data_IF_751291425169
#
_entry.id   IF_751291425169
#
_cell.length_a   1.000
_cell.length_b   1.000
_cell.length_c   1.000
_cell.angle_alpha   90.00
_cell.angle_beta   90.00
_cell.angle_gamma   90.00
#
_symmetry.space_group_name_H-M   'P 1'
#
loop_
_entity.id
_entity.type
_entity.pdbx_description
1 polymer ?
#
# COMPACT_ATOMS: atom_id res chain seq x y z
N UNK A 1 -26.53 -2.81 29.92
CA UNK A 1 -26.98 -3.37 28.92
C UNK A 1 -25.83 -4.42 28.13
N UNK A 2 -26.22 -5.71 27.77
CA UNK A 2 -25.14 -6.68 27.13
C UNK A 2 -24.99 -6.12 25.69
N UNK A 3 -23.84 -5.49 25.69
CA UNK A 3 -23.52 -4.74 24.13
C UNK A 3 -23.42 -6.09 22.88
N UNK A 4 -24.00 -5.79 21.90
CA UNK A 4 -24.38 -6.60 20.29
C UNK A 4 -23.37 -5.79 19.16
N UNK A 5 -23.37 -6.92 18.59
CA UNK A 5 -23.34 -6.75 17.40
C UNK A 5 -23.47 -5.91 16.32
N UNK A 6 -24.85 -5.73 16.55
CA UNK A 6 -25.82 -4.60 15.73
C UNK A 6 -25.29 -2.66 16.65
N UNK A 7 -25.72 -2.83 17.98
CA UNK A 7 -25.33 -1.69 18.32
C UNK A 7 -23.31 -1.39 18.05
N UNK A 8 -22.62 -2.17 17.76
CA UNK A 8 -21.41 -1.72 16.95
C UNK A 8 -21.37 -1.36 15.90
N UNK A 9 -22.23 -1.73 15.16
CA UNK A 9 -22.26 -1.79 13.58
C UNK A 9 -22.97 -0.12 13.68
N UNK A 10 -24.70 0.34 14.46
CA UNK A 10 -25.10 1.85 14.15
C UNK A 10 -24.05 2.67 14.67
N UNK A 11 -23.36 2.61 15.49
CA UNK A 11 -22.34 3.18 16.28
C UNK A 11 -21.25 3.65 15.33
N UNK A 12 -20.59 2.42 14.89
CA UNK A 12 -19.81 2.95 13.47
C UNK A 12 -20.39 3.52 12.07
N UNK A 13 -21.75 3.23 11.99
CA UNK A 13 -22.89 4.32 10.81
C UNK A 13 -22.47 5.62 11.03
N UNK A 14 -23.11 5.87 12.61
CA UNK A 14 -23.14 7.37 13.28
C UNK A 14 -21.70 7.90 13.00
N UNK A 15 -20.63 7.64 13.52
CA UNK A 15 -19.69 7.75 13.25
C UNK A 15 -18.45 8.01 11.93
N UNK A 16 -19.45 7.40 11.35
CA UNK A 16 -19.14 7.97 9.82
C UNK A 16 -18.20 6.83 9.10
N UNK A 17 -18.23 5.27 9.86
CA UNK A 17 -17.32 4.45 9.15
C UNK A 17 -17.56 3.48 8.11
N UNK A 18 -17.21 3.42 6.87
CA UNK A 18 -17.82 3.20 5.64
C UNK A 18 -17.93 2.00 5.53
N UNK A 19 -17.21 0.98 6.02
CA UNK A 19 -17.99 -0.49 6.11
C UNK A 19 -17.17 -1.01 7.87
N UNK A 20 -18.04 -2.17 7.95
CA UNK A 20 -17.41 -2.58 9.58
C UNK A 20 -18.12 -4.07 9.34
N UNK A 21 -17.11 -4.99 9.78
CA UNK A 21 -17.76 -6.85 10.04
C UNK A 21 -17.21 -7.34 11.07
N UNK A 22 -17.48 -8.38 11.76
CA UNK A 22 -16.96 -8.84 12.77
C UNK A 22 -16.64 -10.58 12.49
N UNK A 23 -15.70 -10.87 12.65
CA UNK A 23 -15.55 -12.17 13.36
C UNK A 23 -15.41 -12.31 14.95
N UNK A 24 -15.20 -13.68 15.00
CA UNK A 24 -14.93 -14.61 16.46
C UNK A 24 -13.90 -15.34 16.44
N UNK A 25 -13.21 -15.06 17.34
CA UNK A 25 -11.84 -15.37 17.83
C UNK A 25 -11.12 -17.10 17.30
N UNK A 26 -12.24 -17.63 17.11
CA UNK A 26 -11.69 -19.23 17.15
C UNK A 26 -11.50 -19.15 15.51
N UNK A 27 -12.31 -18.61 14.58
CA UNK A 27 -11.25 -18.23 13.05
C UNK A 27 -9.66 -18.20 13.30
N UNK A 28 -9.22 -17.32 14.45
CA UNK A 28 -7.92 -17.16 14.26
C UNK A 28 -7.10 -18.20 15.14
N UNK A 29 -8.06 -19.34 15.56
CA UNK A 29 -7.26 -20.55 16.46
C UNK A 29 -5.89 -20.69 16.07
N UNK A 30 -5.70 -21.17 14.58
CA UNK A 30 -4.76 -21.66 14.22
C UNK A 30 -4.15 -20.77 13.62
N UNK A 31 -3.82 -19.21 13.52
CA UNK A 31 -3.10 -18.25 13.40
C UNK A 31 -1.88 -18.39 13.29
N UNK A 32 -0.64 -18.18 12.92
CA UNK A 32 0.62 -18.11 13.60
C UNK A 32 0.61 -17.10 14.58
N UNK A 33 1.69 -17.10 15.51
CA UNK A 33 1.70 -16.29 16.71
C UNK A 33 2.25 -15.09 16.50
N UNK A 34 2.50 -14.36 15.56
CA UNK A 34 2.93 -13.12 14.98
C UNK A 34 1.96 -12.65 14.24
N UNK A 35 0.61 -13.31 13.81
CA UNK A 35 -0.17 -12.91 13.11
C UNK A 35 -1.64 -12.74 13.91
N UNK A 36 -1.46 -13.70 15.30
CA UNK A 36 -2.89 -14.10 15.89
C UNK A 36 -3.09 -13.01 16.62
N UNK A 37 -4.51 -12.46 17.05
CA UNK A 37 -5.08 -11.18 17.51
C UNK A 37 -4.83 -11.70 19.23
N UNK A 38 -4.57 -13.00 19.77
CA UNK A 38 -4.58 -13.08 21.09
C UNK A 38 -2.74 -13.38 21.61
N UNK A 39 -2.09 -12.92 20.37
CA UNK A 39 -1.15 -12.11 20.97
C UNK A 39 -0.72 -11.30 21.88
N UNK A 40 -1.28 -10.57 20.80
CA UNK A 40 -1.80 -8.55 21.05
C UNK A 40 -2.72 -8.35 22.56
N UNK A 41 -3.50 -9.36 22.64
CA UNK A 41 -4.66 -9.15 23.47
C UNK A 41 -5.50 -10.93 23.79
N UNK A 42 -4.98 -11.63 24.65
CA UNK A 42 -5.21 -12.60 25.02
C UNK A 42 -6.32 -13.20 25.50
N UNK A 43 -7.36 -12.32 26.07
CA UNK A 43 -8.67 -12.51 26.53
C UNK A 43 -9.82 -12.22 24.98
N UNK A 44 -9.33 -11.73 24.10
CA UNK A 44 -9.73 -11.15 22.78
C UNK A 44 -10.94 -12.61 22.76
N UNK A 45 -11.83 -12.13 22.45
CA UNK A 45 -13.58 -13.30 21.66
C UNK A 45 -13.97 -12.85 20.42
N UNK A 46 -13.85 -11.39 19.98
CA UNK A 46 -14.06 -10.77 18.73
C UNK A 46 -13.29 -10.06 18.68
N UNK A 47 -13.40 -9.96 16.50
CA UNK A 47 -12.01 -9.05 16.27
C UNK A 47 -13.65 -8.67 15.27
N UNK A 48 -13.54 -6.91 15.22
CA UNK A 48 -13.84 -5.81 14.66
C UNK A 48 -13.24 -5.27 13.45
N UNK A 49 -13.22 -5.73 12.09
CA UNK A 49 -12.69 -4.92 11.00
C UNK A 49 -13.77 -4.46 10.49
N UNK A 50 -12.88 -2.78 10.39
CA UNK A 50 -13.63 -1.65 9.39
C UNK A 50 -12.99 -1.06 9.02
N UNK A 51 -13.45 -0.37 7.49
CA UNK A 51 -12.75 -0.05 6.39
C UNK A 51 -13.49 1.77 6.15
N UNK A 52 -12.24 2.36 5.84
CA UNK A 52 -12.89 3.60 4.90
C UNK A 52 -12.45 3.54 3.54
N UNK A 53 -13.38 4.39 3.05
CA UNK A 53 -12.93 4.71 1.62
C UNK A 53 -12.22 5.36 1.18
N UNK A 54 -11.32 5.17 0.26
CA UNK A 54 -10.87 5.86 -1.08
C UNK A 54 -11.14 7.07 -2.00
N UNK A 55 -11.27 8.31 -1.77
CA UNK A 55 -11.90 9.06 -2.48
C UNK A 55 -11.80 8.62 -3.98
N UNK A 56 -12.53 8.82 -4.83
CA UNK A 56 -11.79 8.12 -6.33
C UNK A 56 -11.08 9.25 -7.29
N UNK A 57 -12.01 10.35 -6.54
CA UNK A 57 -11.10 11.78 -6.90
C UNK A 57 -9.42 11.81 -7.05
N UNK A 58 -9.04 11.41 -5.85
CA UNK A 58 -7.62 11.95 -5.46
C UNK A 58 -6.55 10.39 -6.71
N UNK A 59 -7.23 10.20 -7.38
CA UNK A 59 -6.40 9.46 -8.51
C UNK A 59 -6.42 10.21 -9.91
N UNK A 60 -7.36 11.20 -9.97
CA UNK A 60 -7.25 12.48 -11.23
C UNK A 60 -6.04 13.00 -11.20
N UNK A 61 -5.49 13.40 -10.39
CA UNK A 61 -4.01 13.64 -10.68
C UNK A 61 -3.11 13.21 -11.05
N UNK A 62 -2.96 12.26 -10.68
CA UNK A 62 -1.74 11.35 -10.98
C UNK A 62 -2.26 10.56 -12.64
N UNK A 63 -3.36 10.91 -12.81
CA UNK A 63 -3.77 10.46 -14.16
C UNK A 63 -3.72 11.51 -15.26
N UNK A 64 -4.08 12.67 -14.49
CA UNK A 64 -3.20 13.21 -15.42
C UNK A 64 -1.64 14.15 -15.49
N UNK A 65 -0.78 13.37 -14.52
CA UNK A 65 0.20 13.71 -14.27
C UNK A 65 0.87 15.07 -13.73
N UNK A 66 -0.57 15.63 -12.48
CA UNK A 66 -0.31 16.63 -12.66
C UNK A 66 -0.01 16.76 -10.87
N UNK A 67 -0.96 16.44 -10.61
CA UNK A 67 -1.16 16.44 -8.77
C UNK A 67 -1.36 15.25 -8.41
N UNK A 68 0.06 14.60 -7.43
CA UNK A 68 0.66 13.40 -6.86
C UNK A 68 0.01 13.28 -6.08
N UNK A 69 0.60 13.96 -5.38
CA UNK A 69 0.64 13.69 -3.52
C UNK A 69 -0.53 13.93 -2.96
N UNK A 70 -1.58 13.94 -3.47
CA UNK A 70 -3.22 13.68 -3.15
C UNK A 70 -3.41 12.40 -2.92
N UNK A 71 -2.67 11.49 -3.58
CA UNK A 71 -2.79 10.07 -3.29
C UNK A 71 -1.85 9.53 -1.62
N UNK A 72 -0.87 10.36 -1.55
CA UNK A 72 0.21 10.19 -0.41
C UNK A 72 -1.43 10.60 0.64
N UNK A 73 -1.55 11.84 0.29
CA UNK A 73 -1.91 11.96 1.80
C UNK A 73 -3.50 11.76 2.12
N UNK A 74 -4.41 11.94 0.92
CA UNK A 74 -6.00 11.63 1.47
C UNK A 74 -6.26 10.44 1.17
N UNK A 75 -5.13 9.37 0.60
CA UNK A 75 -6.03 7.58 0.21
C UNK A 75 -4.83 6.75 0.55
N UNK A 76 -3.42 7.41 1.27
CA UNK A 76 -2.64 6.75 1.30
C UNK A 76 -2.00 6.86 3.39
N UNK A 77 -1.23 7.91 3.26
CA UNK A 77 -0.61 8.14 4.59
C UNK A 77 -1.90 8.47 5.57
N UNK A 78 -2.64 9.98 5.60
CA UNK A 78 -3.54 10.55 6.38
C UNK A 78 -4.81 9.67 6.29
N UNK A 79 -4.95 8.78 5.59
CA UNK A 79 -5.74 7.77 5.75
C UNK A 79 -5.98 6.80 6.53
N UNK A 80 -4.68 6.69 6.50
CA UNK A 80 -3.77 5.45 7.77
C UNK A 80 -3.84 5.82 8.74
N UNK A 81 -3.10 7.31 9.31
CA UNK A 81 -2.72 7.66 10.19
C UNK A 81 -3.51 8.77 10.71
N UNK A 82 -4.61 9.40 10.33
CA UNK A 82 -5.62 10.18 10.91
C UNK A 82 -6.78 10.08 10.63
N UNK A 83 -7.24 10.06 9.56
CA UNK A 83 -8.97 9.83 9.76
C UNK A 83 -9.58 8.54 10.27
N UNK A 84 -9.11 7.45 9.59
CA UNK A 84 -9.44 6.51 10.06
C UNK A 84 -9.20 5.90 11.50
N UNK A 85 -7.49 6.08 11.98
CA UNK A 85 -7.48 5.92 13.50
C UNK A 85 -8.50 6.69 14.29
N UNK A 86 -8.59 7.99 14.15
CA UNK A 86 -9.78 8.64 14.82
C UNK A 86 -11.34 8.09 14.83
N UNK A 87 -11.97 7.53 13.92
CA UNK A 87 -13.13 6.74 14.21
C UNK A 87 -13.19 5.24 14.59
N UNK A 88 -11.87 4.74 14.52
CA UNK A 88 -11.77 3.14 15.39
C UNK A 88 -11.56 3.60 16.88
N UNK A 89 -11.06 4.85 16.94
CA UNK A 89 -10.18 5.32 18.40
C UNK A 89 -12.00 5.78 19.09
N UNK A 90 -12.66 6.47 18.55
CA UNK A 90 -14.45 6.69 19.40
C UNK A 90 -15.04 5.24 18.92
N UNK A 91 -14.75 4.05 18.27
CA UNK A 91 -15.39 3.01 18.68
C UNK A 91 -14.76 2.48 19.65
N UNK A 92 -13.71 1.80 20.13
CA UNK A 92 -12.84 1.38 20.87
C UNK A 92 -13.83 2.22 22.48
N UNK A 93 -13.62 3.59 22.41
CA UNK A 93 -14.29 4.45 23.49
C UNK A 93 -15.47 3.81 23.42
N UNK A 94 -16.18 3.71 22.63
CA UNK A 94 -18.04 3.30 23.05
C UNK A 94 -18.14 1.54 23.50
N UNK A 95 -17.12 0.88 22.94
CA UNK A 95 -16.70 -0.45 23.41
C UNK A 95 -16.40 -0.66 25.52
N UNK A 96 -15.89 0.10 25.59
CA UNK A 96 -15.48 0.37 26.61
C UNK A 96 -16.15 1.06 27.70
N UNK A 97 -16.78 2.22 27.19
CA UNK A 97 -18.47 2.42 28.35
C UNK A 97 -19.33 1.84 28.15
N UNK A 98 -19.27 0.67 27.62
CA UNK A 98 -19.90 -0.62 27.66
C UNK A 98 -19.78 -2.01 29.09
N UNK A 99 -18.37 -1.51 29.39
CA UNK A 99 -17.61 -1.91 29.74
C UNK A 99 -16.68 -3.48 29.52
N UNK A 100 -16.58 -3.33 28.51
CA UNK A 100 -15.94 -4.48 27.55
C UNK A 100 -14.42 -3.79 27.06
N UNK A 101 -13.59 -4.53 27.27
CA UNK A 101 -11.69 -3.47 26.87
C UNK A 101 -12.01 -3.75 25.29
N UNK A 102 -11.37 -2.67 24.45
CA UNK A 102 -11.21 -2.85 23.02
C UNK A 102 -9.68 -2.02 22.94
N UNK A 103 -9.25 -3.11 21.88
CA UNK A 103 -7.41 -2.65 21.57
C UNK A 103 -7.22 -2.02 20.44
N UNK A 104 -7.06 -1.26 20.10
CA UNK A 104 -6.98 -0.56 18.25
C UNK A 104 -6.00 -1.15 17.78
N UNK A 105 -5.89 -1.76 16.64
CA UNK A 105 -4.97 -2.37 16.39
C UNK A 105 -4.24 -1.16 14.92
N UNK A 106 -3.53 -0.95 15.08
CA UNK A 106 -2.44 0.12 13.63
C UNK A 106 -1.67 -1.34 12.52
N UNK A 107 -2.67 -0.36 11.27
CA UNK A 107 -2.12 -1.75 10.57
C UNK A 107 -0.87 -1.47 9.79
N UNK A 108 0.88 -1.54 10.54
CA UNK A 108 1.99 -1.64 9.99
C UNK A 108 2.19 -2.29 8.97
N UNK A 109 3.33 -2.46 8.89
CA UNK A 109 4.26 -3.97 7.80
C UNK A 109 4.12 -5.10 8.69
N UNK A 110 3.78 -6.52 8.78
CA UNK A 110 3.93 -7.31 9.85
C UNK A 110 5.51 -8.25 9.31
N UNK A 111 6.19 -8.15 8.13
CA UNK A 111 7.14 -8.39 7.78
C UNK A 111 8.11 -7.89 8.77
N UNK A 112 8.01 -6.67 9.17
CA UNK A 112 8.86 -5.95 10.09
C UNK A 112 8.82 -6.86 11.71
N UNK A 113 7.79 -8.20 11.61
CA UNK A 113 7.30 -8.26 12.89
C UNK A 113 9.28 -9.12 13.44
N UNK A 114 9.69 -8.30 14.98
CA UNK A 114 10.88 -8.72 15.55
C UNK A 114 11.97 -8.91 14.81
N UNK A 115 12.04 -7.62 14.07
CA UNK A 115 13.65 -7.36 13.52
C UNK A 115 14.21 -6.60 14.43
N UNK A 116 13.94 -5.55 15.41
CA UNK A 116 14.71 -4.68 15.87
C UNK A 116 14.90 -4.58 17.19
N UNK A 117 14.46 -5.38 17.80
CA UNK A 117 14.26 -5.55 19.59
C UNK A 117 14.26 -7.30 19.56
N UNK A 118 15.19 -7.54 21.12
CA UNK A 118 14.41 -8.82 21.60
C UNK A 118 13.41 -8.95 22.76
N UNK A 119 12.96 -10.22 22.80
CA UNK A 119 12.06 -10.09 23.64
C UNK A 119 11.86 -9.70 25.00
N UNK A 120 10.65 -9.37 26.02
CA UNK A 120 11.29 -8.52 27.38
C UNK A 120 11.48 -9.93 28.19
N UNK A 121 11.09 -11.43 28.24
CA UNK A 121 12.02 -12.36 28.77
C UNK A 121 11.89 -13.17 28.39
N UNK A 122 12.56 -14.62 28.55
CA UNK A 122 12.56 -15.30 27.86
C UNK A 122 10.85 -16.47 27.77
N UNK A 123 10.72 -16.95 26.55
CA UNK A 123 9.43 -17.67 26.03
C UNK A 123 8.42 -16.38 25.89
N UNK A 124 8.72 -15.08 25.54
CA UNK A 124 7.96 -14.32 25.28
C UNK A 124 8.09 -14.35 23.78
N UNK A 125 7.21 -13.48 22.62
CA UNK A 125 7.19 -12.56 21.70
C UNK A 125 8.12 -11.26 21.46
N UNK A 126 8.86 -11.38 20.41
CA UNK A 126 9.03 -9.95 19.80
C UNK A 126 8.46 -8.98 20.05
N UNK A 127 8.70 -7.89 21.21
CA UNK A 127 7.64 -6.90 21.07
C UNK A 127 7.90 -6.06 20.11
N UNK A 128 6.40 -5.17 19.49
CA UNK A 128 5.69 -4.55 18.47
C UNK A 128 5.20 -5.59 17.47
N UNK A 129 4.68 -6.76 18.02
CA UNK A 129 3.79 -7.70 16.61
C UNK A 129 2.74 -6.66 16.00
N UNK A 130 2.61 -6.77 14.83
CA UNK A 130 2.08 -6.10 14.27
C UNK A 130 1.27 -7.44 13.04
N UNK A 131 -0.38 -7.70 12.97
CA UNK A 131 -0.92 -8.88 12.71
C UNK A 131 -1.18 -8.28 11.16
N UNK A 132 -1.10 -8.91 10.26
CA UNK A 132 -1.72 -8.75 8.99
C UNK A 132 -3.04 -8.44 8.92
N UNK A 133 -3.30 -7.07 8.59
CA UNK A 133 -4.82 -6.34 8.66
C UNK A 133 -5.81 -6.71 7.58
N UNK A 134 -5.20 -7.34 6.39
CA UNK A 134 -6.05 -7.96 5.45
C UNK A 134 -6.50 -9.04 5.63
N UNK A 135 -5.75 -10.28 6.09
CA UNK A 135 -5.81 -11.52 6.52
C UNK A 135 -6.87 -11.46 7.50
N UNK A 136 -6.64 -10.84 8.46
CA UNK A 136 -7.54 -10.57 9.59
C UNK A 136 -9.17 -10.01 9.09
N UNK A 137 -9.32 -8.51 8.20
CA UNK A 137 -10.60 -8.36 8.07
C UNK A 137 -11.23 -9.33 6.83
N UNK A 138 -10.61 -10.55 6.12
CA UNK A 138 -11.10 -11.04 5.64
C UNK A 138 -11.96 -12.09 6.20
N UNK A 139 -10.87 -12.97 7.73
CA UNK A 139 -11.55 -13.77 8.04
C UNK A 139 -12.88 -12.97 8.87
N UNK A 140 -12.76 -11.45 9.37
CA UNK A 140 -13.77 -11.02 9.92
C UNK A 140 -15.27 -10.79 8.37
N UNK A 141 -15.38 -11.11 7.34
CA UNK A 141 -16.25 -11.14 6.40
C UNK A 141 -16.40 -9.67 6.03
N UNK A 142 -16.03 -8.81 6.48
CA UNK A 142 -15.60 -7.27 5.81
C UNK A 142 -15.61 -7.25 4.10
N UNK A 143 -14.71 -8.10 3.98
CA UNK A 143 -14.45 -8.53 2.04
C UNK A 143 -13.61 -9.64 1.49
N UNK A 144 -13.11 -9.22 0.48
CA UNK A 144 -12.39 -10.05 -0.28
C UNK A 144 -10.76 -9.61 -0.30
N UNK A 145 -9.80 -10.48 -0.07
CA UNK A 145 -8.45 -10.22 -0.71
C UNK A 145 -8.00 -10.44 -2.07
N UNK A 146 -8.51 -9.28 -2.62
CA UNK A 146 -8.35 -9.51 -4.22
C UNK A 146 -7.21 -10.24 -5.02
N UNK A 147 -7.14 -10.82 -6.02
CA UNK A 147 -6.13 -11.07 -6.46
C UNK A 147 -4.76 -10.33 -6.43
N UNK A 148 -4.51 -9.31 -6.51
CA UNK A 148 -3.42 -8.49 -6.15
C UNK A 148 -2.58 -7.90 -5.17
N UNK A 149 -3.12 -9.14 -3.59
CA UNK A 149 -3.30 -8.68 -2.57
C UNK A 149 -3.83 -7.39 -2.38
N UNK A 150 -4.52 -6.78 -2.77
CA UNK A 150 -5.47 -5.11 -2.52
C UNK A 150 -6.85 -5.97 -2.02
N UNK A 151 -7.32 -5.59 -0.90
CA UNK A 151 -8.74 -5.90 -0.32
C UNK A 151 -9.71 -4.96 -1.00
N UNK A 152 -10.36 -6.05 -0.95
CA UNK A 152 -11.86 -5.47 -1.81
C UNK A 152 -13.06 -5.35 -0.99
N UNK A 153 -13.77 -4.66 -1.07
CA UNK A 153 -15.11 -4.47 -0.31
C UNK A 153 -16.37 -4.35 -1.34
N UNK A 154 -17.64 -5.08 -1.21
CA UNK A 154 -18.45 -5.09 -1.96
C UNK A 154 -19.08 -3.46 -2.54
N UNK A 155 -18.95 -2.95 -1.02
CA UNK A 155 -19.42 -1.20 -1.71
C UNK A 155 -18.58 -0.84 -2.07
N UNK A 156 -17.10 -0.54 -2.32
CA UNK A 156 -15.56 0.25 -2.74
C UNK A 156 -15.17 -0.57 -3.30
N UNK A 157 -15.15 -1.63 -3.61
CA UNK A 157 -14.11 -2.25 -3.89
C UNK A 157 -12.27 -2.30 -3.67
N UNK A 158 -11.36 -2.05 -4.15
CA UNK A 158 -10.50 -1.64 -4.24
C UNK A 158 -9.72 0.01 -3.19
N UNK A 159 -10.96 0.58 -3.23
CA UNK A 159 -10.98 2.06 -2.80
C UNK A 159 -11.09 1.74 -1.14
N UNK A 160 -10.71 1.03 -0.21
CA UNK A 160 -10.65 1.45 1.09
C UNK A 160 -9.48 1.12 1.58
N UNK A 161 -8.77 1.67 3.15
CA UNK A 161 -8.01 0.94 3.93
C UNK A 161 -8.81 0.39 5.09
N UNK A 162 -8.19 -0.46 5.40
CA UNK A 162 -8.39 -1.09 6.69
C UNK A 162 -8.02 -0.94 8.30
N UNK A 163 -9.05 -1.02 9.19
CA UNK A 163 -8.78 -1.02 10.56
C UNK A 163 -8.90 -2.21 11.27
N UNK A 164 -8.41 -2.41 12.26
CA UNK A 164 -8.79 -3.59 13.29
C UNK A 164 -9.35 -2.87 14.69
N UNK A 165 -10.00 -3.69 15.40
CA UNK A 165 -9.81 -3.80 17.08
C UNK A 165 -10.10 -5.19 17.29
N UNK A 166 -9.79 -5.43 18.48
CA UNK A 166 -10.17 -6.43 19.07
C UNK A 166 -10.58 -6.08 20.72
N UNK A 167 -11.45 -7.31 21.09
CA UNK A 167 -12.38 -7.10 21.85
C UNK A 167 -12.43 -8.34 22.55
N UNK A 168 -12.66 -7.94 24.19
CA UNK A 168 -13.15 -9.15 24.90
C UNK A 168 -14.47 -9.55 24.90
N UNK A 169 -15.21 -8.24 24.19
CA UNK A 169 -16.90 -8.57 24.36
C UNK A 169 -17.40 -10.00 23.24
N UNK A 170 -18.19 -10.67 23.49
CA UNK A 170 -18.57 -11.93 22.47
C UNK A 170 -19.27 -11.51 21.86
N UNK A 171 -18.99 -11.20 20.26
CA UNK A 171 -19.92 -10.69 18.93
C UNK A 171 -20.40 -11.42 17.99
N UNK A 172 -21.60 -11.65 17.66
CA UNK A 172 -21.83 -12.26 16.56
C UNK A 172 -21.29 -12.06 15.43
N UNK A 173 -20.21 -12.86 14.62
CA UNK A 173 -19.79 -12.29 13.66
C UNK A 173 -19.80 -12.72 12.63
N UNK A 174 -19.54 -11.72 11.61
CA UNK A 174 -20.69 -12.05 9.78
C UNK A 174 -19.94 -13.13 9.18
N UNK A 175 -20.21 -13.64 7.96
CA UNK A 175 -19.74 -14.54 7.36
C UNK A 175 -18.15 -14.16 6.25
N UNK A 176 -17.83 -15.17 6.19
CA UNK A 176 -16.30 -14.94 5.41
C UNK A 176 -16.88 -15.01 3.71
N UNK A 177 -16.46 -14.20 3.31
CA UNK A 177 -16.43 -13.94 1.65
C UNK A 177 -15.89 -15.23 0.95
N UNK A 178 -16.18 -15.84 -0.22
CA UNK A 178 -15.31 -16.96 -0.68
C UNK A 178 -14.51 -16.13 -1.91
N UNK A 179 -13.42 -16.56 -2.47
CA UNK A 179 -12.43 -16.13 -3.41
C UNK A 179 -13.37 -15.97 -4.82
N UNK A 180 -13.73 -14.76 -4.99
CA UNK A 180 -14.17 -14.51 -6.86
C UNK A 180 -15.65 -14.19 -6.29
N UNK A 181 -15.99 -13.68 -4.76
CA UNK A 181 -17.22 -12.69 -4.69
C UNK A 181 -17.19 -11.20 -5.44
N UNK A 182 -15.89 -11.17 -5.17
CA UNK A 182 -15.64 -9.42 -5.59
C UNK A 182 -15.14 -9.66 -6.57
N UNK A 183 -13.57 -10.26 -6.17
CA UNK A 183 -12.33 -10.50 -7.52
C UNK A 183 -12.85 -11.57 -9.33
N UNK A 184 -12.92 -10.42 -9.94
CA UNK A 184 -13.36 -11.14 -11.38
C UNK A 184 -11.86 -12.05 -11.87
N UNK A 185 -11.07 -11.88 -11.12
CA UNK A 185 -9.82 -12.60 -11.84
C UNK A 185 -9.36 -11.93 -13.18
N UNK A 186 -9.59 -11.44 -13.45
CA UNK A 186 -9.73 -11.01 -14.74
C UNK A 186 -8.30 -10.28 -15.58
N UNK A 187 -7.50 -9.74 -14.43
CA UNK A 187 -5.92 -10.05 -14.61
C UNK A 187 -5.86 -8.16 -15.07
N UNK A 188 -6.78 -7.59 -14.73
CA UNK A 188 -6.73 -6.36 -14.84
C UNK A 188 -5.02 -5.49 -14.33
N UNK A 189 -5.23 -6.03 -12.90
CA UNK A 189 -3.99 -5.93 -11.82
C UNK A 189 -2.59 -6.25 -12.33
N UNK A 190 -2.78 -7.02 -13.36
CA UNK A 190 -1.38 -7.78 -13.86
C UNK A 190 -1.05 -6.83 -15.11
N UNK A 191 -2.07 -6.65 -15.75
CA UNK A 191 -1.63 -6.00 -17.05
C UNK A 191 -0.99 -4.45 -16.69
N UNK A 192 -1.69 -3.68 -16.05
CA UNK A 192 -1.22 -2.67 -15.40
C UNK A 192 -0.70 -2.38 -14.43
N UNK A 193 0.11 -2.98 -13.56
CA UNK A 193 1.22 -2.95 -12.82
C UNK A 193 2.56 -2.61 -13.31
N UNK A 194 2.77 -1.46 -13.63
CA UNK A 194 4.18 -0.66 -14.34
C UNK A 194 5.27 -1.79 -13.42
N UNK A 195 5.61 -2.35 -12.08
CA UNK A 195 6.85 -3.11 -11.95
C UNK A 195 6.74 -4.80 -12.20
N UNK A 196 5.53 -5.11 -12.91
CA UNK A 196 5.44 -6.30 -13.00
C UNK A 196 5.57 -7.66 -12.05
N UNK A 197 4.76 -7.17 -10.99
CA UNK A 197 4.78 -7.55 -9.10
C UNK A 197 3.82 -8.20 -9.61
N UNK A 198 2.59 -8.22 -10.17
CA UNK A 198 1.58 -9.21 -9.89
C UNK A 198 1.29 -10.46 -10.76
N UNK A 199 1.86 -11.64 -10.25
CA UNK A 199 2.19 -12.50 -11.43
C UNK A 199 0.66 -12.90 -12.28
N UNK A 200 0.66 -13.79 -13.40
CA UNK A 200 -0.03 -14.30 -14.04
C UNK A 200 -1.29 -14.57 -13.52
N UNK A 201 -2.35 -14.44 -13.67
CA UNK A 201 -3.62 -15.33 -12.73
C UNK A 201 -3.91 -16.79 -13.23
N UNK A 202 -3.28 -17.34 -14.55
CA UNK A 202 -2.86 -18.67 -14.68
C UNK A 202 -2.49 -19.40 -13.73
N UNK A 203 -1.38 -18.65 -13.39
CA UNK A 203 0.05 -19.14 -12.51
C UNK A 203 -0.35 -19.39 -11.13
N UNK A 204 -1.13 -21.02 -10.97
CA UNK A 204 -1.75 -21.28 -9.70
C UNK A 204 -0.39 -21.70 -8.47
N UNK A 205 1.09 -22.02 -9.15
CA UNK A 205 2.15 -21.88 -8.59
C UNK A 205 2.23 -21.04 -7.32
N UNK A 206 2.21 -19.57 -7.71
CA UNK A 206 2.97 -18.25 -7.15
C UNK A 206 1.11 -17.66 -6.51
N UNK A 207 0.47 -18.81 -5.79
CA UNK A 207 -0.60 -18.53 -5.23
C UNK A 207 -0.33 -18.61 -3.76
N UNK A 208 -0.90 -17.52 -3.09
CA UNK A 208 -0.69 -17.79 -0.97
C UNK A 208 -2.16 -18.41 -0.48
N UNK A 209 -2.24 -19.28 0.03
CA UNK A 209 -3.42 -19.77 0.62
C UNK A 209 -3.74 -19.39 2.25
N UNK A 210 -4.98 -18.99 2.73
CA UNK A 210 -4.92 -18.52 3.77
C UNK A 210 -6.47 -19.86 4.26
N UNK A 211 -5.97 -20.42 5.69
CA UNK A 211 -7.80 -21.29 6.18
C UNK A 211 -7.74 -20.31 7.34
N UNK A 212 -9.05 -20.20 8.09
CA UNK A 212 -10.07 -19.40 8.69
C UNK A 212 -10.19 -20.73 9.69
N UNK A 213 -9.41 -21.83 10.30
CA UNK A 213 -9.94 -22.69 11.04
C UNK A 213 -10.84 -23.91 10.47
N UNK A 214 -10.85 -24.10 9.19
CA UNK A 214 -11.33 -25.22 8.76
C UNK A 214 -13.11 -24.62 8.27
N UNK A 215 -13.26 -23.15 8.51
CA UNK A 215 -14.54 -22.22 8.22
C UNK A 215 -14.49 -22.12 7.01
N UNK A 216 -13.14 -21.59 6.06
CA UNK A 216 -13.16 -21.13 5.26
C UNK A 216 -11.59 -20.68 4.80
N UNK A 217 -11.27 -21.64 3.53
CA UNK A 217 -9.78 -21.25 2.97
C UNK A 217 -10.19 -20.34 1.70
N UNK A 218 -9.20 -19.26 1.26
CA UNK A 218 -9.36 -17.93 0.44
C UNK A 218 -7.72 -18.27 -0.14
N UNK A 219 -7.68 -17.42 -1.16
CA UNK A 219 -6.27 -17.49 -2.38
C UNK A 219 -6.12 -16.18 -2.56
N UNK A 220 -4.75 -15.39 -2.64
CA UNK A 220 -4.68 -14.76 -3.73
C UNK A 220 -3.00 -15.00 -4.03
N UNK A 221 -2.85 -13.85 -5.33
CA UNK A 221 -1.09 -14.12 -5.88
C UNK A 221 -0.10 -13.99 -4.67
N UNK A 222 0.65 -14.50 -4.67
CA UNK A 222 2.05 -14.13 -4.20
C UNK A 222 2.70 -13.06 -5.45
N UNK A 223 2.67 -11.98 -4.38
CA UNK A 223 3.15 -10.63 -4.84
C UNK A 223 4.86 -10.87 -4.79
N UNK A 224 5.12 -9.99 -5.66
CA UNK A 224 6.66 -9.62 -5.88
C UNK A 224 7.05 -8.76 -5.51
N UNK A 225 7.47 -8.58 -4.02
CA UNK A 225 6.81 -7.89 -3.35
C UNK A 225 8.51 -6.54 -3.33
N UNK A 226 9.39 -7.01 -3.92
CA UNK A 226 10.36 -5.88 -3.63
C UNK A 226 10.27 -5.15 -5.59
N UNK A 227 9.63 -5.64 -6.55
CA UNK A 227 9.33 -4.58 -7.97
C UNK A 227 7.89 -3.58 -7.49
N UNK A 228 7.22 -4.46 -6.39
CA UNK A 228 6.04 -3.76 -6.04
C UNK A 228 6.54 -2.30 -5.07
N UNK A 229 7.57 -2.51 -4.58
CA UNK A 229 8.28 -1.50 -3.21
C UNK A 229 8.84 -0.87 -3.91
N UNK A 230 9.46 -0.92 -5.03
CA UNK A 230 10.69 -0.17 -6.02
C UNK A 230 9.99 0.65 -6.82
N UNK A 231 8.25 0.03 -7.15
CA UNK A 231 7.61 0.86 -7.79
C UNK A 231 6.96 1.61 -7.46
N UNK A 232 6.13 1.41 -6.09
CA UNK A 232 5.60 1.97 -4.93
C UNK A 232 6.34 3.46 -4.67
N UNK A 233 7.59 3.71 -4.19
CA UNK A 233 8.78 4.49 -4.00
C UNK A 233 9.38 4.77 -5.13
N UNK A 234 8.59 5.08 -6.27
CA UNK A 234 9.60 5.77 -7.08
C UNK A 234 10.61 5.14 -7.77
N UNK A 235 11.01 4.68 -7.55
CA UNK A 235 12.11 3.93 -8.10
C UNK A 235 12.34 3.01 -9.24
N UNK A 236 10.92 3.21 -9.88
CA UNK A 236 10.40 2.79 -11.04
C UNK A 236 10.75 4.19 -12.34
N UNK A 237 11.15 4.37 -13.14
CA UNK A 237 11.57 5.28 -14.18
C UNK A 237 10.28 5.06 -15.57
N UNK A 238 9.58 4.17 -15.69
CA UNK A 238 8.28 4.66 -16.07
C UNK A 238 6.68 4.85 -15.68
N UNK A 239 7.08 4.80 -14.14
CA UNK A 239 5.98 5.77 -13.67
C UNK A 239 6.42 6.77 -13.02
N UNK A 240 7.82 7.48 -12.42
CA UNK A 240 8.06 8.48 -11.53
C UNK A 240 8.07 9.64 -12.44
N UNK A 241 7.90 10.93 -12.36
CA UNK A 241 8.36 12.00 -13.47
C UNK A 241 9.25 12.19 -12.57
N UNK A 242 9.58 12.41 -11.34
CA UNK A 242 10.27 12.86 -10.38
C UNK A 242 12.10 11.99 -10.16
N UNK A 243 12.03 11.01 -10.27
CA UNK A 243 13.20 10.23 -10.80
C UNK A 243 13.57 10.31 -11.63
N UNK A 244 12.65 10.35 -13.20
CA UNK A 244 12.97 10.53 -14.33
C UNK A 244 13.65 11.69 -14.57
N UNK A 245 13.24 13.34 -13.87
CA UNK A 245 13.84 14.61 -13.95
C UNK A 245 15.45 14.50 -13.49
N UNK A 246 15.61 13.89 -12.02
CA UNK A 246 16.96 13.80 -11.71
C UNK A 246 17.73 12.64 -12.19
N UNK A 247 17.31 11.94 -13.04
CA UNK A 247 18.08 10.70 -13.31
C UNK A 247 17.73 10.26 -14.85
N UNK A 248 17.61 11.22 -15.74
CA UNK A 248 17.29 11.26 -17.24
C UNK A 248 17.35 9.52 -17.61
N UNK A 249 18.88 9.73 -17.36
CA UNK A 249 19.59 8.50 -18.04
C UNK A 249 19.54 7.49 -17.35
N UNK A 250 18.93 7.23 -16.36
CA UNK A 250 18.89 5.80 -15.29
C UNK A 250 17.80 4.81 -15.76
N UNK A 251 17.88 3.72 -16.34
CA UNK A 251 17.27 2.51 -16.81
C UNK A 251 16.95 1.33 -15.95
N UNK A 252 16.55 1.46 -14.55
CA UNK A 252 16.54 0.30 -13.69
C UNK A 252 15.57 -0.48 -13.65
N UNK A 253 15.69 -1.95 -14.40
CA UNK A 253 15.20 -2.46 -14.79
C UNK A 253 14.21 -3.24 -13.77
N UNK A 254 12.90 -2.75 -13.24
CA UNK A 254 12.24 -3.17 -12.31
C UNK A 254 11.84 -4.64 -12.45
N UNK A 255 11.12 -4.43 -13.59
CA UNK A 255 10.01 -5.33 -14.08
C UNK A 255 10.48 -6.86 -13.95
N UNK A 256 12.27 -7.08 -14.20
CA UNK A 256 12.91 -8.30 -13.75
C UNK A 256 13.53 -8.58 -12.77
N UNK A 257 14.01 -7.65 -11.90
CA UNK A 257 14.76 -7.90 -11.00
C UNK A 257 14.03 -8.97 -10.00
N UNK A 258 15.26 -9.45 -8.76
CA UNK A 258 14.44 -10.23 -7.84
C UNK A 258 14.65 -9.80 -6.69
N UNK A 259 14.72 -8.44 -6.67
CA UNK A 259 15.33 -7.67 -5.17
C UNK A 259 14.08 -8.45 -4.22
N UNK A 260 14.83 -8.45 -3.16
CA UNK A 260 13.32 -8.72 -1.77
C UNK A 260 12.98 -7.26 -1.52
N UNK A 261 11.86 -7.36 -1.10
CA UNK A 261 11.12 -6.21 -0.14
C UNK A 261 12.26 -5.44 0.19
N UNK A 262 13.20 -6.07 1.58
CA UNK A 262 13.89 -5.20 2.17
C UNK A 262 14.84 -4.43 1.47
N UNK A 263 15.46 -5.25 0.64
CA UNK A 263 16.94 -4.31 -0.27
C UNK A 263 15.71 -2.96 -1.15
N UNK A 264 14.52 -3.08 -1.49
CA UNK A 264 13.89 -2.71 -2.32
C UNK A 264 13.63 -1.14 -1.44
N UNK A 265 13.08 -1.68 0.03
CA UNK A 265 13.14 -0.60 1.10
C UNK A 265 14.44 0.56 1.54
N UNK A 266 15.58 -0.31 1.85
CA UNK A 266 16.60 0.05 1.91
C UNK A 266 17.10 1.21 0.60
N UNK A 267 17.09 0.72 -1.00
CA UNK A 267 17.53 1.48 -1.72
C UNK A 267 16.19 2.92 -2.04
N UNK A 268 15.04 2.42 -1.81
CA UNK A 268 14.00 3.63 -2.35
C UNK A 268 14.22 4.98 -1.03
N UNK A 269 13.95 4.60 -0.04
CA UNK A 269 14.51 5.50 1.56
C UNK A 269 15.70 5.96 1.44
N UNK A 270 16.88 5.35 0.99
CA UNK A 270 18.15 5.88 0.88
C UNK A 270 17.99 6.84 -0.05
N UNK A 271 17.51 6.76 -1.30
CA UNK A 271 17.33 7.63 -2.32
C UNK A 271 16.29 8.82 -2.17
N UNK A 272 15.45 8.50 -1.58
CA UNK A 272 14.35 9.50 -0.95
C UNK A 272 15.07 10.74 0.33
N UNK A 273 16.14 10.17 1.23
CA UNK A 273 16.49 10.78 2.63
C UNK A 273 17.67 11.09 1.87
N UNK A 274 19.06 10.50 0.70
CA UNK A 274 19.61 11.22 0.02
C UNK A 274 20.18 12.79 -0.19
N UNK A 275 21.58 13.24 0.05
CA UNK A 275 21.63 14.48 -0.35
C UNK A 275 22.68 14.34 -1.07
N UNK A 276 23.09 15.47 -2.05
CA UNK A 276 24.69 15.27 -3.05
C UNK A 276 25.02 16.53 -2.68
N UNK A 277 26.52 16.40 -2.00
CA UNK A 277 27.38 17.67 -2.15
C UNK A 277 27.76 18.35 -2.87
N UNK A 278 27.25 18.30 -4.21
CA UNK A 278 27.12 19.34 -5.37
C UNK A 278 26.27 20.23 -5.66
N UNK A 279 24.88 19.63 -4.78
CA UNK A 279 24.09 20.42 -4.71
C UNK A 279 23.80 20.64 -3.22
N UNK A 280 24.06 21.48 -2.64
CA UNK A 280 23.82 21.99 -0.92
C UNK A 280 22.61 22.59 -0.64
N UNK A 281 21.92 21.67 0.41
CA UNK A 281 20.63 22.47 0.94
C UNK A 281 19.62 21.58 0.10
N UNK A 282 19.90 20.69 -0.86
CA UNK A 282 18.83 20.21 -1.83
C UNK A 282 18.65 18.57 -1.56
N UNK A 283 17.39 17.95 -1.85
CA UNK A 283 17.86 16.38 -2.21
C UNK A 283 18.36 15.43 -3.32
N UNK A 284 18.40 14.75 -3.46
CA UNK A 284 18.61 13.82 -4.16
C UNK A 284 17.22 13.85 -5.28
N UNK A 285 16.51 13.80 -4.76
CA UNK A 285 14.62 14.06 -5.08
C UNK A 285 13.90 14.74 -4.34
N UNK A 286 14.25 16.21 -4.56
CA UNK A 286 13.38 17.15 -4.11
C UNK A 286 11.63 16.95 -3.94
N UNK A 287 11.34 15.81 -4.77
CA UNK A 287 9.87 15.89 -4.70
C UNK A 287 9.30 14.94 -3.73
N UNK A 288 10.24 13.63 -3.36
CA UNK A 288 10.22 12.75 -2.82
C UNK A 288 10.20 13.26 -1.00
N UNK A 289 11.48 14.18 -0.79
CA UNK A 289 11.34 14.71 0.63
C UNK A 289 10.41 15.54 0.84
N UNK A 290 10.06 16.59 -0.43
CA UNK A 290 8.61 17.05 -0.03
C UNK A 290 7.37 16.39 0.11
N UNK A 291 7.04 15.22 -0.09
CA UNK A 291 5.88 14.43 0.21
C UNK A 291 6.22 13.83 1.63
N UNK A 292 7.68 13.06 2.04
CA UNK A 292 7.88 12.94 3.30
C UNK A 292 7.95 13.42 4.22
N UNK A 293 8.21 14.56 4.04
CA UNK A 293 8.22 15.83 4.89
C UNK A 293 6.84 15.99 6.02
N UNK A 294 5.93 16.42 5.32
CA UNK A 294 4.33 16.52 5.39
C UNK A 294 3.93 14.64 5.92
N UNK A 295 4.45 14.19 5.71
CA UNK A 295 3.47 12.48 6.12
C UNK A 295 4.18 11.70 6.40
N UNK A 296 5.23 11.64 6.80
CA UNK A 296 6.44 10.70 6.93
C UNK A 296 6.79 8.80 6.27
N UNK A 297 5.97 9.53 4.97
CA UNK A 297 5.59 8.41 3.68
C UNK A 297 5.54 8.94 2.28
N UNK A 298 5.59 8.32 1.40
CA UNK A 298 5.61 9.06 0.14
C UNK A 298 5.14 7.66 -0.94
N UNK A 299 4.49 7.82 -1.54
CA UNK A 299 3.92 7.07 -2.75
C UNK A 299 3.76 7.31 -3.97
N UNK A 300 4.14 6.89 -4.81
CA UNK A 300 4.55 7.41 -6.18
C UNK A 300 3.55 6.87 -7.01
N UNK A 301 3.89 5.53 -7.51
CA UNK A 301 3.04 4.70 -8.27
C UNK A 301 1.85 5.12 -8.51
N UNK A 302 0.96 5.59 -7.47
CA UNK A 302 -0.41 5.86 -7.89
C UNK A 302 -1.45 4.35 -7.62
N UNK A 303 -1.04 3.64 -7.42
CA UNK A 303 -1.44 2.39 -7.33
C UNK A 303 -2.64 1.95 -8.49
N UNK A 304 -1.53 1.93 -9.75
CA UNK A 304 -2.39 2.02 -11.27
C UNK A 304 -2.54 0.42 -11.70
N UNK A 305 -1.96 -0.28 -11.37
CA UNK A 305 -2.78 -1.68 -11.03
C UNK A 305 -3.38 -2.72 -10.56
N UNK A 306 -2.93 -2.10 -9.27
CA UNK A 306 -3.51 -3.14 -8.24
C UNK A 306 -5.25 -1.94 -7.94
N UNK A 307 -4.99 -0.78 -7.64
CA UNK A 307 -6.37 0.10 -7.23
C UNK A 307 -6.71 0.37 -8.68
N UNK A 308 -6.26 1.43 -9.14
CA UNK A 308 -7.39 1.53 -10.41
C UNK A 308 -7.76 1.15 -11.23
N UNK A 309 -6.76 -0.27 -11.97
CA UNK A 309 -7.17 -0.88 -13.28
C UNK A 309 -8.10 -1.59 -12.72
N UNK A 310 -8.10 -2.48 -11.20
CA UNK A 310 -9.47 -3.14 -10.68
C UNK A 310 -10.46 -2.27 -10.11
N UNK A 311 -9.97 -0.94 -9.41
CA UNK A 311 -11.39 0.02 -9.09
C UNK A 311 -12.16 0.08 -10.81
N UNK A 312 -11.58 0.17 -11.68
CA UNK A 312 -12.24 0.58 -13.00
C UNK A 312 -12.96 -0.55 -14.22
N UNK A 313 -12.38 -1.97 -13.58
CA UNK A 313 -12.90 -3.43 -14.12
C UNK A 313 -14.06 -3.33 -13.04
N UNK A 314 -14.23 -3.38 -11.94
CA UNK A 314 -15.40 -3.41 -11.29
C UNK A 314 -16.27 -2.73 -11.28
N UNK A 315 -15.98 -1.35 -11.45
CA UNK A 315 -17.15 -0.55 -11.78
C UNK A 315 -17.69 -1.05 -12.82
N UNK A 316 -17.03 -1.11 -14.40
CA UNK A 316 -17.71 -1.57 -15.71
C UNK A 316 -18.11 -2.78 -15.50
N UNK A 317 -18.37 -3.66 -14.76
CA UNK A 317 -18.89 -4.89 -14.71
C UNK A 317 -20.23 -4.59 -13.31
N UNK A 318 -20.04 -3.79 -13.13
CA UNK A 318 -21.44 -3.40 -11.87
C UNK A 318 -20.91 -4.60 -10.63
N UNK A 319 -19.92 -5.16 -10.12
CA UNK A 319 -19.33 -6.10 -9.21
C UNK A 319 -19.73 -5.05 -7.76
N UNK A 320 -19.19 -4.28 -7.99
CA UNK A 320 -19.81 -3.10 -6.76
C UNK A 320 -20.60 -2.03 -6.14
N UNK A 321 -21.15 -1.61 -5.70
CA UNK A 321 -22.30 -0.64 -5.47
C UNK A 321 -21.71 0.55 -5.75
N UNK A 322 -20.81 0.63 -5.01
CA UNK A 322 -20.68 2.49 -5.30
C UNK A 322 -19.69 3.40 -6.93
N UNK A 323 -21.06 3.19 -7.79
CA UNK A 323 -20.57 3.93 -8.62
C UNK A 323 -20.40 4.49 -9.09
N UNK A 324 -19.88 5.61 -10.44
CA UNK A 324 -20.48 6.93 -10.56
C UNK A 324 -20.66 6.79 -12.13
N UNK A 325 -21.30 7.93 -12.49
CA UNK A 325 -21.73 8.59 -13.68
C UNK A 325 -20.98 8.55 -14.42
N UNK A 326 -19.88 8.93 -14.46
CA UNK A 326 -18.31 9.35 -15.75
C UNK A 326 -17.36 8.40 -15.48
N UNK A 327 -17.58 7.51 -16.37
CA UNK A 327 -16.04 6.74 -16.64
C UNK A 327 -14.33 7.12 -15.83
N UNK A 328 -13.80 6.00 -15.57
CA UNK A 328 -12.59 6.20 -14.54
C UNK A 328 -11.31 6.85 -15.79
N UNK A 329 -11.32 6.08 -16.57
CA UNK A 329 -10.42 6.47 -17.99
C UNK A 329 -11.31 6.62 -19.17
N UNK A 330 -11.03 7.99 -18.87
CA UNK A 330 -10.87 8.37 -20.28
C UNK A 330 -10.12 8.40 -21.58
N UNK A 331 -8.74 8.31 -20.98
CA UNK A 331 -8.05 8.04 -22.26
C UNK A 331 -7.07 6.87 -21.54
N UNK A 332 -5.93 6.30 -22.77
CA UNK A 332 -4.66 5.35 -21.92
C UNK A 332 -4.06 5.85 -21.14
N UNK A 333 -3.96 5.57 -19.85
CA UNK A 333 -2.56 5.38 -18.74
C UNK A 333 -1.34 5.43 -19.59
N UNK A 334 -0.78 6.31 -19.24
CA UNK A 334 0.73 7.01 -19.91
C UNK A 334 1.68 6.12 -18.96
N UNK A 335 2.56 6.26 -19.61
CA UNK A 335 3.89 5.60 -19.12
C UNK A 335 5.29 6.42 -19.63
N UNK A 336 6.27 6.83 -18.82
CA UNK A 336 7.41 7.38 -19.52
C UNK A 336 8.31 6.24 -20.34
N UNK A 337 9.14 6.30 -21.15
CA UNK A 337 9.90 6.12 -21.75
C UNK A 337 11.16 5.54 -21.06
N UNK A 338 11.28 3.81 -20.64
CA UNK A 338 12.43 3.24 -20.13
C UNK A 338 13.75 3.45 -20.16
N UNK A 339 13.61 4.19 -21.84
CA UNK A 339 15.51 4.30 -22.60
C UNK A 339 16.04 5.72 -21.99
N UNK A 340 17.14 5.69 -21.88
CA UNK A 340 17.98 7.34 -21.58
C UNK A 340 17.36 8.46 -22.44
N UNK A 341 17.12 9.49 -22.05
CA UNK A 341 16.51 11.14 -23.40
C UNK A 341 17.57 11.55 -23.58
N UNK A 342 18.98 11.64 -22.69
CA UNK A 342 20.05 12.25 -23.30
C UNK A 342 21.08 11.54 -23.25
N UNK A 343 22.27 11.31 -23.77
CA UNK A 343 23.54 10.78 -23.29
C UNK A 343 24.75 12.32 -23.49
N UNK A 344 25.01 12.89 -22.50
CA UNK A 344 25.62 14.33 -22.35
C UNK A 344 26.77 14.03 -23.04
N UNK A 345 27.74 14.82 -24.23
CA UNK A 345 28.61 15.00 -24.33
C UNK A 345 29.52 15.29 -23.17
N UNK A 346 30.90 14.94 -23.18
CA UNK A 346 31.68 15.40 -21.95
C UNK A 346 31.84 13.37 -21.04
N UNK A 347 32.67 13.65 -19.90
CA UNK A 347 32.88 12.82 -18.81
C UNK A 347 32.01 13.44 -17.76
N UNK A 348 32.10 14.82 -16.93
CA UNK A 348 31.29 14.99 -16.03
C UNK A 348 30.20 16.12 -16.53
N UNK A 349 28.67 16.06 -16.73
CA UNK A 349 28.35 17.21 -17.86
C UNK A 349 27.86 18.57 -16.94
N UNK A 350 28.02 18.20 -15.28
CA UNK A 350 27.79 19.02 -14.41
C UNK A 350 29.05 20.37 -14.27
N UNK A 351 30.25 19.77 -14.19
CA UNK A 351 31.74 20.36 -14.10
C UNK A 351 31.71 21.17 -15.36
N UNK A 352 31.57 20.52 -16.70
CA UNK A 352 31.61 21.03 -18.16
C UNK A 352 30.69 21.90 -18.30
N UNK A 353 29.17 22.95 -17.82
CA UNK A 353 28.46 23.55 -17.99
C UNK A 353 28.95 24.60 -17.07
N UNK A 354 29.65 24.28 -15.86
CA UNK A 354 29.63 25.18 -14.97
C UNK A 354 31.28 25.50 -15.60
N UNK A 355 32.30 25.30 -16.29
CA UNK A 355 33.30 25.52 -16.29
C UNK A 355 33.11 26.75 -17.65
N UNK A 356 32.19 26.52 -18.83
CA UNK A 356 31.96 26.70 -20.22
C UNK A 356 30.95 27.67 -19.92
N UNK A 357 30.48 28.15 -18.30
CA UNK A 357 29.74 29.22 -18.51
C UNK A 357 31.03 30.32 -17.37
N UNK A 358 31.48 29.95 -16.51
CA UNK A 358 31.94 30.70 -15.87
C UNK A 358 33.73 30.94 -16.17
N UNK A 359 34.12 30.26 -16.93
CA UNK A 359 35.15 30.34 -17.68
C UNK A 359 35.38 29.95 -18.94
N UNK A 360 34.61 30.39 -20.15
CA UNK A 360 35.14 30.28 -21.00
C UNK A 360 36.36 30.08 -21.86
N UNK A 361 36.39 28.66 -22.56
CA UNK A 361 37.75 28.26 -23.01
C UNK A 361 39.23 27.64 -22.24
N UNK A 362 38.57 27.75 -20.81
CA UNK A 362 39.52 27.04 -20.04
C UNK A 362 39.89 25.39 -20.26
N UNK A 363 38.73 24.66 -20.88
CA UNK A 363 38.38 23.25 -21.57
C UNK A 363 39.12 23.46 -22.76
N UNK A 364 39.37 24.33 -23.45
CA UNK A 364 40.31 23.88 -24.54
C UNK A 364 41.32 23.10 -24.67
N UNK A 365 41.17 21.73 -25.22
CA UNK A 365 42.70 20.86 -25.54
C UNK A 365 42.18 19.58 -24.32
N UNK A 366 41.20 19.71 -23.60
CA UNK A 366 41.08 18.57 -22.65
C UNK A 366 40.99 17.37 -23.25
N UNK A 367 39.84 17.04 -23.66
CA UNK A 367 39.34 15.59 -24.22
C UNK A 367 38.29 15.61 -25.63
N UNK A 368 38.86 15.01 -26.79
CA UNK A 368 37.80 15.26 -28.02
C UNK A 368 37.46 13.89 -27.68
N UNK A 369 35.42 13.74 -27.38
CA UNK A 369 34.85 12.52 -27.57
C UNK A 369 35.14 12.67 -28.75
N UNK A 370 35.07 11.18 -29.10
CA UNK A 370 35.09 10.66 -31.01
C UNK A 370 33.64 10.38 -31.21
N UNK A 371 33.37 11.45 -32.25
CA UNK A 371 31.99 11.40 -32.36
C UNK A 371 31.37 10.05 -32.58
N UNK A 372 30.24 9.66 -31.96
CA UNK A 372 29.78 8.21 -31.45
C UNK A 372 28.50 7.75 -33.11
#
# INVERSE_FOLDING_TARGET
MKLTSQMIKERAAELGIDCIAIGNIERFAGAPKLMAPQSIFPEARSVIAVAMRIPRGTYRGIEEGTHWHNYTFYSYNKLNTLFRPHLSYELCCFIEDHGYEAVPHFPAVPEGNGTTREPVAEGKLPPDVVCSVRVIAAGCGIGEIGYSKVFLTKKFGPRVRLGLIFTDAELEPDPILDTGDICLHCGACVRECPGNAVPPVKNKDERLYVDFNGEKQIWYADVRMGRCTLSHHGLNNECSPFLKKEFPNMALEVRNTEMTEEEAYIMTYTMADGQWWRKPGEKVINYYDYVKKHTGYYAICGARGCIRACMNALEKTKRIENLFHNPFYYKKSWLLPHEPTEVPEGVNPYREAYLDKKYPGLREGEYVKAKK
#
